data_IF_471978127801
#
_entry.id   IF_471978127801
#
_cell.length_a   1.000
_cell.length_b   1.000
_cell.length_c   1.000
_cell.angle_alpha   90.00
_cell.angle_beta   90.00
_cell.angle_gamma   90.00
#
_symmetry.space_group_name_H-M   'P 1'
#
loop_
_entity.id
_entity.type
_entity.pdbx_description
1 polymer ?
#
# COMPACT_ATOMS: atom_id res chain seq x y z
N UNK A 1 29.46 20.95 2.29
CA UNK A 1 28.46 20.27 2.21
C UNK A 1 27.11 21.43 2.29
N UNK A 2 26.15 21.71 1.59
CA UNK A 2 25.42 22.61 1.81
C UNK A 2 23.96 22.32 2.36
N UNK A 3 23.33 23.42 3.31
CA UNK A 3 22.39 22.77 4.18
C UNK A 3 21.37 21.84 3.10
N UNK A 4 20.75 22.15 2.16
CA UNK A 4 19.99 21.41 1.17
C UNK A 4 20.82 19.87 1.24
N UNK A 5 21.80 19.99 0.83
CA UNK A 5 22.29 18.13 0.46
C UNK A 5 22.20 17.48 2.00
N UNK A 6 22.21 18.16 3.28
CA UNK A 6 22.38 17.78 4.50
C UNK A 6 20.82 17.38 4.96
N UNK A 7 19.31 18.50 4.59
CA UNK A 7 18.33 17.92 4.86
C UNK A 7 17.77 16.74 4.17
N UNK A 8 17.79 16.59 2.56
CA UNK A 8 18.10 15.65 1.87
C UNK A 8 18.70 14.16 2.87
N UNK A 9 20.18 13.86 3.07
CA UNK A 9 20.46 13.33 3.54
C UNK A 9 19.90 12.71 5.04
N UNK A 10 19.62 13.64 5.71
CA UNK A 10 18.83 13.30 7.17
C UNK A 10 17.05 12.79 6.52
N UNK A 11 16.73 13.84 5.94
CA UNK A 11 15.27 12.87 5.40
C UNK A 11 15.35 11.44 5.26
N UNK A 12 16.21 11.26 3.96
CA UNK A 12 16.44 9.79 3.71
C UNK A 12 16.90 8.87 4.80
N UNK A 13 18.12 9.16 5.52
CA UNK A 13 18.16 8.77 6.89
C UNK A 13 16.91 8.03 7.76
N UNK A 14 16.30 9.66 7.86
CA UNK A 14 14.96 8.97 9.25
C UNK A 14 13.39 8.63 8.50
N UNK A 15 13.35 9.02 7.36
CA UNK A 15 12.46 8.70 6.33
C UNK A 15 12.40 7.97 5.47
N UNK A 16 12.75 6.54 5.60
CA UNK A 16 12.59 5.81 4.43
C UNK A 16 11.46 5.56 3.99
N UNK A 17 11.02 6.05 3.12
CA UNK A 17 9.42 6.13 2.18
C UNK A 17 9.07 6.53 1.17
N UNK A 18 8.14 5.33 0.67
CA UNK A 18 7.44 5.45 -1.18
C UNK A 18 5.92 5.47 -0.85
N UNK A 19 5.64 5.63 -1.84
CA UNK A 19 4.31 6.02 -1.86
C UNK A 19 3.49 6.04 -3.62
N UNK A 20 3.00 4.96 -3.96
CA UNK A 20 2.15 4.40 -5.36
C UNK A 20 0.92 4.76 -5.39
N UNK A 21 0.30 5.27 -6.09
CA UNK A 21 -1.20 5.49 -6.34
C UNK A 21 -1.75 4.61 -7.90
N UNK A 22 -3.16 4.20 -7.44
CA UNK A 22 -3.67 3.56 -8.27
C UNK A 22 -4.79 4.41 -8.73
N UNK A 23 -4.98 4.96 -10.19
CA UNK A 23 -6.15 5.55 -10.49
C UNK A 23 -7.24 4.68 -11.57
N UNK A 24 -8.02 3.60 -10.94
CA UNK A 24 -8.88 2.99 -11.69
C UNK A 24 -8.27 2.08 -12.92
N UNK A 25 -7.26 1.86 -13.00
CA UNK A 25 -6.36 0.84 -13.60
C UNK A 25 -7.25 -0.12 -13.37
N UNK A 26 -7.24 -1.02 -14.93
CA UNK A 26 -7.56 -2.50 -14.86
C UNK A 26 -6.44 -3.29 -14.02
N UNK A 27 -6.84 -4.44 -12.63
CA UNK A 27 -6.15 -5.16 -11.78
C UNK A 27 -5.37 -6.23 -12.99
N UNK A 28 -4.52 -6.55 -12.64
CA UNK A 28 -3.80 -8.05 -13.35
C UNK A 28 -4.36 -8.69 -13.27
N UNK A 29 -3.54 -10.05 -13.88
CA UNK A 29 -3.86 -11.59 -13.66
C UNK A 29 -3.59 -11.90 -11.71
N UNK A 30 -4.65 -12.40 -11.19
CA UNK A 30 -4.70 -12.74 -9.49
C UNK A 30 -5.11 -11.04 -9.05
N UNK A 31 -5.77 -9.98 -9.74
CA UNK A 31 -6.21 -9.43 -9.24
C UNK A 31 -5.50 -8.30 -8.49
N UNK A 32 -4.06 -8.27 -9.03
CA UNK A 32 -3.27 -7.61 -8.71
C UNK A 32 -3.49 -5.93 -9.17
N UNK A 33 -3.19 -5.15 -8.13
CA UNK A 33 -3.18 -3.99 -8.57
C UNK A 33 -2.23 -3.69 -9.32
N UNK A 34 -1.78 -2.81 -9.97
CA UNK A 34 -0.91 -2.07 -11.46
C UNK A 34 -0.73 -0.58 -10.55
N UNK A 35 0.25 -0.45 -9.85
CA UNK A 35 0.40 0.74 -9.31
C UNK A 35 0.65 1.84 -10.29
N UNK A 36 0.39 3.21 -10.63
CA UNK A 36 0.06 4.12 -12.67
C UNK A 36 1.43 4.90 -11.66
N UNK A 37 1.14 5.20 -10.60
CA UNK A 37 1.97 6.82 -10.16
C UNK A 37 3.03 6.48 -8.91
N UNK A 38 4.39 6.94 -9.17
CA UNK A 38 4.64 6.82 -7.76
C UNK A 38 5.03 7.80 -7.55
N UNK A 39 4.39 8.53 -6.45
CA UNK A 39 4.73 9.89 -6.09
C UNK A 39 5.62 10.37 -4.45
N UNK A 40 6.44 9.62 -4.18
CA UNK A 40 7.22 9.41 -3.36
C UNK A 40 8.07 8.75 -3.32
N UNK A 41 9.47 9.03 -3.35
CA UNK A 41 10.31 7.27 -3.14
C UNK A 41 11.56 8.05 -2.55
N UNK A 42 11.69 8.48 -1.42
CA UNK A 42 12.97 8.85 -0.70
C UNK A 42 14.43 7.41 -0.47
N UNK A 43 14.01 6.65 -0.69
CA UNK A 43 14.79 5.40 -0.77
C UNK A 43 15.12 4.39 -1.81
N UNK A 44 14.89 5.01 -2.95
CA UNK A 44 15.03 4.43 -4.66
C UNK A 44 15.87 3.43 -4.63
N UNK A 45 16.82 2.78 -3.56
CA UNK A 45 17.76 1.51 -3.83
C UNK A 45 16.84 0.81 -2.87
N UNK A 46 16.27 0.86 -1.90
CA UNK A 46 15.51 0.13 -0.86
C UNK A 46 13.76 -0.14 -1.54
N UNK A 47 13.68 0.15 -2.33
CA UNK A 47 11.92 0.17 -2.94
C UNK A 47 12.21 0.28 -4.73
N UNK A 48 11.86 -0.76 -5.04
CA UNK A 48 12.34 -0.85 -6.69
C UNK A 48 11.05 -1.57 -6.90
N UNK A 49 10.12 0.05 -8.00
CA UNK A 49 9.14 -0.71 -8.12
C UNK A 49 9.25 -1.36 -9.33
N UNK A 50 8.69 -2.87 -9.95
CA UNK A 50 8.77 -3.56 -11.20
C UNK A 50 8.38 -3.15 -12.09
N UNK A 51 8.95 -3.78 -13.03
CA UNK A 51 8.30 -3.05 -14.63
C UNK A 51 6.97 -3.39 -14.84
N UNK A 52 6.71 -4.39 -14.77
CA UNK A 52 5.18 -5.12 -14.55
C UNK A 52 4.11 -4.45 -13.74
N UNK A 53 4.57 -3.11 -12.62
CA UNK A 53 3.95 -2.52 -12.07
C UNK A 53 3.16 -2.95 -10.83
N UNK A 54 3.26 -4.15 -10.85
CA UNK A 54 1.76 -4.61 -9.86
C UNK A 54 2.96 -4.99 -8.51
N UNK A 55 4.02 -5.19 -8.41
CA UNK A 55 4.70 -5.17 -7.33
C UNK A 55 6.27 -4.66 -6.94
N UNK A 56 6.43 -4.04 -5.62
CA UNK A 56 7.30 -3.25 -5.20
C UNK A 56 8.45 -4.15 -4.45
N UNK A 57 9.78 -4.24 -4.70
CA UNK A 57 10.73 -5.20 -3.54
C UNK A 57 11.35 -4.07 -2.66
N UNK A 58 11.13 -5.00 -1.67
CA UNK A 58 11.64 -4.19 -0.55
C UNK A 58 12.62 -4.78 -0.17
N UNK A 59 14.23 -4.23 0.05
CA UNK A 59 15.35 -4.92 -0.45
C UNK A 59 15.56 -5.40 1.27
N UNK A 60 15.85 -3.72 1.89
CA UNK A 60 16.46 -4.24 3.46
C UNK A 60 15.33 -4.79 4.26
N UNK A 61 15.61 -5.77 5.32
CA UNK A 61 14.35 -6.90 5.53
C UNK A 61 14.33 -5.38 7.37
N UNK A 62 13.21 -5.90 7.94
CA UNK A 62 12.79 -4.62 9.48
C UNK A 62 11.58 -4.81 9.24
N UNK A 63 11.12 -3.72 10.20
CA UNK A 63 10.12 -3.60 10.65
C UNK A 63 9.48 -2.32 9.46
N UNK A 64 8.02 -2.29 9.06
CA UNK A 64 7.80 -1.09 8.35
C UNK A 64 6.64 -0.75 8.75
N UNK A 65 6.06 -0.01 8.36
CA UNK A 65 4.89 0.75 8.52
C UNK A 65 4.23 1.10 7.08
N UNK A 66 3.19 0.38 6.95
CA UNK A 66 2.40 0.00 5.64
C UNK A 66 1.25 1.14 5.69
N UNK A 67 1.04 1.95 4.97
CA UNK A 67 -0.63 2.34 4.25
C UNK A 67 -1.47 2.12 3.40
N UNK A 68 -2.48 1.70 3.45
CA UNK A 68 -3.39 1.16 2.47
C UNK A 68 -4.80 2.24 2.30
N UNK A 69 -5.06 2.43 1.12
CA UNK A 69 -6.65 3.18 0.79
C UNK A 69 -7.24 2.89 -0.14
N UNK A 70 -8.06 2.54 -0.31
CA UNK A 70 -8.73 2.37 -1.92
C UNK A 70 -10.43 3.30 -1.53
N UNK A 71 -11.15 4.06 -2.33
CA UNK A 71 -11.97 4.64 -2.09
C UNK A 71 -13.00 4.14 -3.71
N UNK A 72 -13.95 2.90 -3.15
CA UNK A 72 -14.79 2.65 -4.42
C UNK A 72 -16.63 2.82 -3.69
N UNK A 73 -17.21 2.56 -4.56
CA UNK A 73 -18.42 2.95 -4.68
C UNK A 73 -19.17 1.36 -3.23
N UNK A 74 -18.20 0.66 -3.51
CA UNK A 74 -18.86 -0.58 -3.06
C UNK A 74 -17.47 -1.24 -2.29
N UNK A 75 -17.60 -2.09 -0.95
CA UNK A 75 -16.41 -1.93 -0.34
C UNK A 75 -15.74 -3.71 -0.84
N UNK A 76 -14.49 -3.24 -0.96
CA UNK A 76 -13.65 -4.01 -1.38
C UNK A 76 -12.97 -5.24 -0.62
N UNK A 77 -12.21 -5.94 -1.22
CA UNK A 77 -11.66 -7.12 -0.47
C UNK A 77 -10.45 -6.99 -0.74
N UNK A 78 -9.65 -6.92 -0.25
CA UNK A 78 -8.04 -6.49 -0.47
C UNK A 78 -7.31 -7.20 0.73
N UNK A 79 -5.92 -8.04 -0.12
CA UNK A 79 -5.39 -8.58 0.66
C UNK A 79 -3.76 -8.22 0.29
N UNK A 80 -2.48 -7.55 0.91
CA UNK A 80 -1.35 -7.95 0.96
C UNK A 80 -0.31 -9.03 1.17
N UNK A 81 0.02 -8.80 -0.07
CA UNK A 81 0.78 -10.21 -0.45
C UNK A 81 2.74 -9.95 -0.39
N UNK A 82 3.09 -10.53 0.21
CA UNK A 82 4.45 -10.90 0.35
C UNK A 82 5.06 -12.06 0.24
N UNK A 83 5.62 -12.22 -1.16
CA UNK A 83 6.26 -13.16 -1.71
C UNK A 83 4.95 -14.15 -2.25
N UNK A 84 3.95 -13.29 -2.75
CA UNK A 84 2.88 -14.09 -3.26
C UNK A 84 2.02 -14.66 -1.85
N UNK A 85 2.61 -14.74 -0.81
CA UNK A 85 1.49 -14.67 0.29
C UNK A 85 0.92 -14.29 0.90
N UNK A 86 -0.39 -14.07 1.15
CA UNK A 86 -0.91 -13.06 1.94
C UNK A 86 -1.15 -12.98 3.77
N UNK A 87 -0.52 -12.13 3.91
CA UNK A 87 0.03 -11.36 5.04
C UNK A 87 -1.08 -10.61 6.08
N UNK A 88 -1.67 -9.51 5.27
CA UNK A 88 -3.27 -8.99 6.03
C UNK A 88 -3.91 -9.06 5.11
N UNK A 89 -5.35 -9.16 5.51
CA UNK A 89 -6.53 -9.17 4.40
C UNK A 89 -7.49 -8.21 5.29
N UNK A 90 -8.27 -7.92 4.22
CA UNK A 90 -9.43 -6.99 4.67
C UNK A 90 -10.67 -7.25 3.81
N UNK A 91 -12.08 -7.67 4.78
CA UNK A 91 -12.89 -8.49 3.73
C UNK A 91 -14.07 -7.47 3.35
N UNK A 92 -14.68 -7.66 2.48
CA UNK A 92 -15.77 -6.97 1.79
C UNK A 92 -16.81 -7.62 2.87
N UNK A 93 -17.01 -6.66 4.08
CA UNK A 93 -18.04 -7.18 4.92
C UNK A 93 -19.32 -5.83 5.28
N UNK A 94 -20.30 -6.09 5.80
CA UNK A 94 -21.06 -4.91 7.03
C UNK A 94 -19.90 -3.91 7.86
N UNK A 95 -18.99 -5.05 8.28
CA UNK A 95 -17.78 -4.18 9.05
C UNK A 95 -17.27 -4.47 8.53
N UNK A 96 -15.44 -3.79 8.00
CA UNK A 96 -14.34 -3.92 8.04
C UNK A 96 -13.85 -4.77 8.45
N UNK A 97 -13.35 -6.03 8.33
CA UNK A 97 -12.53 -7.18 9.30
C UNK A 97 -11.49 -7.31 8.73
N UNK A 98 -10.52 -6.43 9.69
CA UNK A 98 -9.08 -7.82 9.33
C UNK A 98 -8.59 -9.01 10.00
N UNK A 99 -8.08 -9.51 9.04
CA UNK A 99 -8.04 -11.33 9.21
C UNK A 99 -6.44 -11.44 9.85
N UNK A 100 -6.33 -10.03 9.89
CA UNK A 100 -4.86 -10.49 10.24
C UNK A 100 -4.54 -9.57 11.78
N UNK A 101 -4.00 -10.00 13.36
CA UNK A 101 -4.14 -9.56 14.26
C UNK A 101 -3.43 -8.67 14.50
N UNK A 102 -2.37 -7.66 13.57
CA UNK A 102 -2.16 -6.73 13.94
C UNK A 102 -2.43 -5.35 13.56
N UNK A 103 -3.20 -5.40 12.47
CA UNK A 103 -3.95 -4.56 11.27
C UNK A 103 -4.33 -3.31 12.21
N UNK A 104 -4.54 -2.02 12.21
CA UNK A 104 -5.47 -1.39 12.52
C UNK A 104 -6.70 -1.25 11.31
N UNK A 105 -7.67 -1.12 11.17
CA UNK A 105 -8.81 -1.09 10.02
C UNK A 105 -9.09 0.36 10.82
N UNK A 106 -9.44 1.29 9.75
CA UNK A 106 -9.91 2.26 9.97
C UNK A 106 -11.16 2.50 8.98
N UNK A 107 -12.39 2.24 9.26
CA UNK A 107 -13.63 2.59 8.34
C UNK A 107 -13.27 4.30 7.89
N UNK A 108 -13.64 4.59 6.81
CA UNK A 108 -13.33 6.01 6.26
C UNK A 108 -14.98 6.73 5.99
N UNK A 109 -16.31 5.02 5.96
CA UNK A 109 -17.16 5.60 6.20
C UNK A 109 -18.00 5.93 4.49
N UNK A 110 -19.49 6.34 4.70
CA UNK A 110 -19.97 6.23 3.36
C UNK A 110 -19.76 7.82 3.50
N UNK A 111 -19.54 8.72 2.52
CA UNK A 111 -20.00 9.99 2.22
C UNK A 111 -21.72 10.43 2.66
N UNK A 112 -21.84 11.39 2.53
CA UNK A 112 -23.14 12.16 2.74
C UNK A 112 -24.10 11.60 1.27
N UNK A 113 -23.03 11.60 0.25
CA UNK A 113 -24.09 11.57 -0.71
C UNK A 113 -23.98 9.53 -1.07
N UNK A 114 -23.54 9.16 -0.32
CA UNK A 114 -24.49 7.89 0.10
C UNK A 114 -23.14 6.82 -0.98
N UNK A 115 -22.40 7.03 -1.41
CA UNK A 115 -22.17 6.31 -2.80
C UNK A 115 -20.46 5.81 -2.77
N UNK A 116 -19.83 6.89 -1.95
CA UNK A 116 -17.94 6.72 -1.87
C UNK A 116 -18.16 5.91 -0.60
N UNK A 117 -17.76 4.27 -0.27
CA UNK A 117 -17.01 3.88 0.70
C UNK A 117 -15.36 3.48 0.45
N UNK A 118 -14.81 4.20 1.80
CA UNK A 118 -13.76 4.21 2.15
C UNK A 118 -13.06 3.07 3.12
N UNK A 119 -12.17 2.14 2.32
CA UNK A 119 -11.34 1.35 3.43
C UNK A 119 -9.71 1.32 3.19
N UNK A 120 -9.11 1.85 4.68
CA UNK A 120 -8.12 3.13 4.90
C UNK A 120 -7.35 1.74 6.15
N UNK A 121 -6.50 1.29 5.65
CA UNK A 121 -5.52 0.32 6.76
C UNK A 121 -4.11 0.79 7.37
N UNK A 122 -3.75 1.03 8.31
CA UNK A 122 -1.96 1.26 8.67
C UNK A 122 -1.82 0.28 9.56
N UNK A 123 -0.54 -0.40 9.44
CA UNK A 123 -0.07 -1.80 9.90
C UNK A 123 1.25 -1.45 10.37
N UNK A 124 1.55 -2.35 11.17
CA UNK A 124 3.27 -2.74 11.20
C UNK A 124 3.67 -3.79 10.95
N UNK A 125 4.42 -4.18 9.75
CA UNK A 125 4.73 -5.53 9.62
C UNK A 125 6.41 -5.40 9.23
N UNK A 126 7.05 -7.03 9.55
CA UNK A 126 7.84 -7.46 9.59
C UNK A 126 8.75 -7.79 7.70
N UNK A 127 9.28 -7.07 7.07
CA UNK A 127 9.54 -7.33 5.57
C UNK A 127 10.85 -7.99 5.81
N UNK A 128 10.81 -9.80 4.79
CA UNK A 128 12.22 -10.16 4.68
C UNK A 128 12.83 -9.46 3.97
N UNK A 129 14.33 -9.96 4.13
CA UNK A 129 14.78 -9.30 2.63
C UNK A 129 14.30 -9.64 1.46
N UNK A 130 14.54 -8.26 0.53
CA UNK A 130 14.06 -8.91 -0.64
C UNK A 130 12.73 -9.34 -1.39
N UNK A 131 11.76 -9.02 -0.58
CA UNK A 131 10.89 -9.45 -0.03
C UNK A 131 9.92 -8.38 -1.32
N UNK A 132 8.89 -9.27 -2.37
CA UNK A 132 7.58 -8.47 -3.03
C UNK A 132 6.58 -8.39 -2.55
N UNK A 133 6.38 -7.20 -2.61
CA UNK A 133 4.71 -6.43 -1.82
C UNK A 133 4.01 -6.79 -3.42
N UNK A 134 3.04 -6.67 -3.04
CA UNK A 134 1.98 -6.53 -3.51
C UNK A 134 0.47 -6.42 -3.47
N UNK A 135 -0.55 -6.08 -4.07
CA UNK A 135 -2.03 -5.81 -3.00
C UNK A 135 -2.84 -6.57 -4.49
N UNK A 136 -3.68 -7.34 -3.87
CA UNK A 136 -4.84 -7.94 -4.18
C UNK A 136 -6.11 -7.28 -4.09
N UNK A 137 -6.78 -6.84 -5.23
CA UNK A 137 -7.99 -6.17 -5.07
C UNK A 137 -9.07 -6.56 -6.21
N UNK A 138 -10.44 -6.94 -5.36
CA UNK A 138 -11.24 -7.21 -5.71
C UNK A 138 -12.72 -6.32 -5.41
N UNK A 139 -12.93 -5.64 -6.16
CA UNK A 139 -14.00 -4.55 -5.81
C UNK A 139 -14.95 -4.27 -7.62
N UNK A 140 -15.31 -3.15 -7.18
CA UNK A 140 -15.43 -2.33 -8.75
C UNK A 140 -14.69 -1.48 -9.37
N UNK A 141 -15.13 -1.87 -10.40
CA UNK A 141 -13.96 -1.00 -11.66
C UNK A 141 -14.37 0.76 -11.30
N UNK A 142 -12.92 1.45 -11.62
CA UNK A 142 -13.40 2.62 -11.42
C UNK A 142 -12.71 3.26 -10.04
N UNK A 143 -12.18 2.06 -8.86
CA UNK A 143 -11.90 2.38 -8.23
C UNK A 143 -10.71 3.36 -7.87
N UNK A 144 -10.18 3.93 -6.88
CA UNK A 144 -8.68 4.70 -6.55
C UNK A 144 -8.08 4.55 -4.94
N UNK A 145 -6.55 3.76 -4.99
CA UNK A 145 -6.11 3.52 -4.05
C UNK A 145 -4.56 4.17 -4.28
N UNK A 146 -3.95 3.74 -2.81
CA UNK A 146 -2.62 3.85 -2.54
C UNK A 146 -2.42 2.93 -2.04
N UNK A 147 -0.84 3.26 -1.88
CA UNK A 147 0.07 2.14 -0.81
C UNK A 147 1.08 2.86 -0.40
N UNK A 148 1.16 3.26 0.98
CA UNK A 148 2.45 3.81 1.37
C UNK A 148 3.57 2.99 2.17
N UNK A 149 4.89 3.04 2.44
CA UNK A 149 6.01 1.97 2.82
C UNK A 149 6.47 3.11 3.42
N UNK A 150 6.75 2.77 5.06
CA UNK A 150 8.05 4.01 5.59
C UNK A 150 8.79 2.53 6.93
N UNK A 151 10.29 2.64 6.56
CA UNK A 151 10.80 2.14 7.15
C UNK A 151 10.98 2.54 8.94
N UNK A 152 10.69 1.61 9.72
CA UNK A 152 10.75 2.03 10.94
C UNK A 152 12.69 1.92 11.27
#
# INVERSE_FOLDING_TARGET
MDNQTLINEALCAENCVARWIWKSGQVRNGYAIPWEIQTVNTAPDNYLWEKEKTSVMVVSPGLYEISLGFYCNKKPTVQLLINGEPVLSAVNSASYVIHHSSGKLKNVGKHSSGNITGLTLIDFIAIPERARLSISYSGEEGAEGFMGLKKL
#
